data_IF_065257562415
#
_entry.id   IF_065257562415
#
_cell.length_a   1.000
_cell.length_b   1.000
_cell.length_c   1.000
_cell.angle_alpha   90.00
_cell.angle_beta   90.00
_cell.angle_gamma   90.00
#
_symmetry.space_group_name_H-M   'P 1'
#
loop_
_entity.id
_entity.type
_entity.pdbx_description
1 polymer ?
#
# COMPACT_ATOMS: atom_id res chain seq x y z
N UNK A 1 13.18 -22.37 -37.47
CA UNK A 1 14.21 -21.97 -35.97
C UNK A 1 14.26 -22.71 -35.16
N UNK A 2 15.99 -22.39 -35.14
CA UNK A 2 16.60 -23.33 -34.17
C UNK A 2 16.40 -23.24 -32.72
N UNK A 3 15.45 -24.30 -31.98
CA UNK A 3 15.50 -24.70 -30.75
C UNK A 3 16.99 -24.10 -29.79
N UNK A 4 16.68 -23.03 -29.22
CA UNK A 4 17.41 -22.70 -28.26
C UNK A 4 17.02 -23.47 -26.88
N UNK A 5 17.70 -23.40 -25.79
CA UNK A 5 17.24 -23.61 -24.85
C UNK A 5 15.77 -22.91 -23.81
N UNK A 6 15.07 -23.60 -24.11
CA UNK A 6 13.60 -22.67 -23.21
C UNK A 6 14.69 -21.85 -21.91
N UNK A 7 13.71 -20.56 -21.70
CA UNK A 7 14.63 -20.04 -20.40
C UNK A 7 14.13 -20.02 -19.33
N UNK A 8 14.81 -20.37 -18.34
CA UNK A 8 14.43 -20.96 -16.42
C UNK A 8 13.51 -20.01 -16.30
N UNK A 9 12.86 -20.80 -15.43
CA UNK A 9 11.63 -19.79 -14.40
C UNK A 9 12.21 -18.93 -14.01
N UNK A 10 13.67 -18.50 -12.92
CA UNK A 10 14.19 -17.82 -12.57
C UNK A 10 14.99 -16.52 -13.08
N UNK A 11 14.82 -17.12 -15.17
CA UNK A 11 15.83 -16.01 -15.61
C UNK A 11 14.32 -15.04 -15.78
N UNK A 12 13.32 -15.93 -16.02
CA UNK A 12 11.86 -14.85 -16.85
C UNK A 12 11.40 -14.19 -15.71
N UNK A 13 11.82 -14.50 -14.15
CA UNK A 13 11.50 -13.73 -12.83
C UNK A 13 12.07 -12.32 -13.09
N UNK A 14 13.57 -12.90 -13.06
CA UNK A 14 14.47 -11.93 -13.00
C UNK A 14 14.19 -10.53 -14.15
N UNK A 15 13.96 -10.88 -15.54
CA UNK A 15 13.76 -9.97 -16.69
C UNK A 15 12.51 -9.02 -16.65
N UNK A 16 11.15 -9.77 -15.70
CA UNK A 16 10.36 -8.98 -15.18
C UNK A 16 10.57 -7.47 -14.05
N UNK A 17 11.34 -8.30 -13.10
CA UNK A 17 11.69 -7.60 -12.18
C UNK A 17 12.94 -6.43 -12.51
N UNK A 18 13.63 -6.82 -13.32
CA UNK A 18 14.77 -5.88 -13.90
C UNK A 18 13.80 -4.42 -14.99
N UNK A 19 12.59 -5.42 -15.40
CA UNK A 19 11.76 -4.00 -15.90
C UNK A 19 11.01 -3.10 -15.68
N UNK A 20 10.45 -3.76 -13.83
CA UNK A 20 9.95 -3.21 -13.05
C UNK A 20 10.84 -1.36 -12.42
N UNK A 21 12.21 -2.04 -11.99
CA UNK A 21 13.47 -1.72 -11.69
C UNK A 21 13.32 -0.59 -12.52
N UNK A 22 13.59 -0.66 -13.90
CA UNK A 22 13.82 0.72 -14.71
C UNK A 22 12.83 1.40 -14.99
N UNK A 23 11.85 0.52 -15.21
CA UNK A 23 10.43 1.91 -14.74
C UNK A 23 10.35 2.78 -13.71
N UNK A 24 10.69 2.15 -12.36
CA UNK A 24 10.39 3.11 -11.33
C UNK A 24 11.90 4.20 -11.25
N UNK A 25 12.92 3.22 -11.84
CA UNK A 25 14.13 4.93 -12.18
C UNK A 25 13.42 6.31 -13.45
N UNK A 26 12.89 5.15 -14.39
CA UNK A 26 12.10 6.40 -15.41
C UNK A 26 11.19 7.30 -15.00
N UNK A 27 10.07 5.95 -13.79
CA UNK A 27 9.05 7.27 -13.06
C UNK A 27 10.16 8.62 -12.46
N UNK A 28 10.90 8.19 -11.61
CA UNK A 28 11.56 9.40 -10.43
C UNK A 28 12.23 10.26 -11.04
N UNK A 29 12.84 9.94 -12.31
CA UNK A 29 13.60 11.07 -13.18
C UNK A 29 12.47 11.93 -14.16
N UNK A 30 11.00 11.17 -14.22
CA UNK A 30 10.20 12.14 -14.52
C UNK A 30 9.50 12.64 -13.87
N UNK A 31 9.32 12.17 -12.50
CA UNK A 31 8.60 13.22 -11.10
C UNK A 31 9.72 14.31 -11.28
N UNK A 32 11.00 14.23 -11.19
CA UNK A 32 12.06 15.70 -11.07
C UNK A 32 11.95 16.50 -12.24
N UNK A 33 11.82 15.81 -13.30
CA UNK A 33 11.93 16.85 -14.47
C UNK A 33 10.40 17.69 -14.16
N UNK A 34 9.58 16.99 -14.28
CA UNK A 34 7.96 17.05 -13.77
C UNK A 34 7.92 18.32 -12.63
N UNK A 35 8.72 18.70 -11.41
CA UNK A 35 8.82 19.54 -10.61
C UNK A 35 9.50 20.66 -10.76
N UNK A 36 10.33 20.41 -11.80
CA UNK A 36 11.24 21.72 -12.27
C UNK A 36 10.10 22.73 -13.23
N UNK A 37 9.03 21.78 -14.08
CA UNK A 37 8.25 22.53 -14.86
C UNK A 37 6.90 23.21 -13.53
N UNK A 38 6.94 22.84 -12.59
CA UNK A 38 6.13 23.55 -11.46
C UNK A 38 6.34 24.56 -10.64
N UNK A 39 5.18 25.06 -10.54
CA UNK A 39 5.34 26.83 -9.55
C UNK A 39 5.63 25.85 -7.96
N UNK A 40 5.06 26.62 -6.60
CA UNK A 40 5.04 26.18 -5.23
C UNK A 40 4.01 25.66 -4.96
N UNK A 41 2.38 26.12 -6.31
CA UNK A 41 1.62 25.57 -5.71
C UNK A 41 0.82 24.32 -6.56
N UNK A 42 2.26 23.83 -7.31
CA UNK A 42 2.10 22.62 -8.11
C UNK A 42 1.37 22.87 -9.58
N UNK A 43 1.39 24.16 -9.77
CA UNK A 43 0.73 24.60 -11.47
C UNK A 43 1.93 24.66 -12.54
N UNK A 44 1.74 23.84 -13.74
CA UNK A 44 2.82 23.42 -14.72
C UNK A 44 3.20 25.33 -15.31
N UNK A 45 3.90 25.56 -15.39
CA UNK A 45 4.13 27.13 -15.50
C UNK A 45 4.76 27.25 -16.93
N UNK A 46 5.55 25.56 -17.53
CA UNK A 46 6.86 25.51 -18.30
C UNK A 46 6.21 24.20 -18.81
N UNK A 47 4.86 24.62 -19.88
CA UNK A 47 4.09 23.38 -20.39
C UNK A 47 5.10 22.34 -21.67
N UNK A 48 5.56 23.29 -22.49
CA UNK A 48 6.45 22.70 -23.21
C UNK A 48 7.43 21.85 -22.76
N UNK A 49 8.46 22.34 -21.68
CA UNK A 49 9.28 21.21 -20.80
C UNK A 49 8.53 19.88 -19.98
N UNK A 50 7.57 20.27 -19.82
CA UNK A 50 6.97 19.33 -18.85
C UNK A 50 5.79 17.92 -19.88
N UNK A 51 5.70 18.73 -21.51
CA UNK A 51 5.82 17.71 -22.46
C UNK A 51 6.82 16.81 -23.09
N UNK A 52 8.12 17.58 -23.10
CA UNK A 52 8.79 17.14 -23.24
C UNK A 52 9.92 15.95 -22.34
N UNK A 53 9.13 16.33 -20.76
CA UNK A 53 9.64 15.05 -19.65
C UNK A 53 8.61 13.91 -20.48
N UNK A 54 7.47 14.54 -20.37
CA UNK A 54 6.41 12.96 -20.91
C UNK A 54 6.69 11.99 -22.23
N UNK A 55 7.35 12.70 -22.75
CA UNK A 55 7.88 12.30 -24.23
C UNK A 55 8.95 11.45 -24.08
N UNK A 56 9.99 11.88 -23.60
CA UNK A 56 11.27 11.16 -22.82
C UNK A 56 10.99 10.09 -22.24
N UNK A 57 10.31 10.10 -20.72
CA UNK A 57 9.69 8.93 -20.27
C UNK A 57 8.70 7.94 -21.26
N UNK A 58 8.08 8.34 -21.99
CA UNK A 58 7.37 7.28 -22.94
C UNK A 58 8.14 6.61 -23.97
N UNK A 59 8.84 7.02 -24.14
CA UNK A 59 10.08 6.60 -25.52
C UNK A 59 11.23 6.01 -24.79
N UNK A 60 11.79 6.16 -23.35
CA UNK A 60 12.54 5.61 -22.08
C UNK A 60 11.91 4.07 -21.84
N UNK A 61 10.33 4.04 -21.90
CA UNK A 61 10.14 2.85 -20.99
C UNK A 61 9.41 1.95 -22.16
N UNK A 62 9.15 2.13 -23.37
CA UNK A 62 9.31 1.50 -24.92
C UNK A 62 10.54 0.77 -25.07
N UNK A 63 11.43 1.41 -24.67
CA UNK A 63 13.11 0.74 -24.63
C UNK A 63 13.36 -0.05 -23.80
N UNK A 64 12.60 -0.03 -22.55
CA UNK A 64 13.02 -0.93 -21.79
C UNK A 64 12.12 -1.78 -21.56
N UNK A 65 10.76 -2.06 -22.08
CA UNK A 65 9.69 -3.20 -22.14
C UNK A 65 10.71 -4.00 -23.45
N UNK A 66 11.06 -3.13 -24.56
CA UNK A 66 11.15 -3.88 -25.74
C UNK A 66 12.82 -5.06 -25.21
N UNK A 67 13.51 -4.32 -24.72
CA UNK A 67 15.11 -4.78 -24.17
C UNK A 67 14.85 -5.91 -23.35
N UNK A 68 14.35 -5.68 -22.24
CA UNK A 68 14.04 -6.75 -21.01
C UNK A 68 13.32 -7.48 -21.00
N UNK A 69 12.16 -7.10 -20.92
CA UNK A 69 10.40 -8.08 -21.37
C UNK A 69 10.18 -8.67 -22.39
N UNK A 70 10.16 -7.44 -23.26
CA UNK A 70 9.54 -8.19 -24.47
C UNK A 70 9.69 -9.65 -25.32
N UNK A 71 11.07 -9.74 -25.09
CA UNK A 71 11.81 -11.27 -25.55
C UNK A 71 11.23 -12.99 -24.60
N UNK A 72 10.58 -12.40 -23.46
CA UNK A 72 10.37 -13.13 -22.05
C UNK A 72 8.90 -12.87 -21.67
N UNK A 73 8.10 -12.02 -22.39
CA UNK A 73 6.57 -12.31 -21.81
C UNK A 73 6.02 -13.03 -22.07
N UNK A 74 6.02 -13.90 -23.34
CA UNK A 74 4.84 -14.97 -23.70
C UNK A 74 4.98 -15.85 -22.94
N UNK A 75 6.59 -16.36 -22.48
CA UNK A 75 6.85 -17.94 -21.49
C UNK A 75 6.44 -17.34 -19.94
N UNK A 76 6.92 -16.21 -19.52
CA UNK A 76 6.57 -16.21 -18.45
C UNK A 76 4.91 -16.12 -17.93
N UNK A 77 3.92 -15.41 -18.94
CA UNK A 77 2.52 -16.04 -19.22
C UNK A 77 2.40 -16.93 -18.95
N UNK A 78 3.12 -18.00 -19.38
CA UNK A 78 2.29 -18.89 -19.66
C UNK A 78 3.26 -20.42 -18.76
N UNK A 79 4.13 -19.81 -18.08
CA UNK A 79 4.90 -20.58 -16.54
C UNK A 79 3.70 -19.93 -15.27
N UNK A 80 3.18 -18.89 -15.37
CA UNK A 80 2.43 -18.49 -14.14
C UNK A 80 1.11 -18.59 -14.23
N UNK A 81 0.55 -18.88 -15.37
CA UNK A 81 -0.38 -19.73 -15.82
C UNK A 81 -0.41 -20.99 -15.16
N UNK A 82 0.48 -21.97 -15.60
CA UNK A 82 0.38 -23.42 -15.14
C UNK A 82 0.18 -23.67 -13.63
N UNK A 83 1.20 -22.34 -13.49
CA UNK A 83 1.61 -22.24 -12.09
C UNK A 83 -0.07 -22.28 -11.05
N UNK A 84 -0.33 -21.15 -11.84
CA UNK A 84 -1.98 -21.16 -11.09
C UNK A 84 -2.79 -22.13 -11.31
N UNK A 85 -2.86 -22.81 -12.21
CA UNK A 85 -3.53 -23.87 -12.50
C UNK A 85 -3.10 -24.89 -11.72
N UNK A 86 -2.19 -25.09 -11.15
CA UNK A 86 -2.04 -25.99 -10.16
C UNK A 86 -1.84 -25.55 -8.44
N UNK A 87 -2.34 -24.16 -8.02
CA UNK A 87 -2.84 -24.01 -6.79
C UNK A 87 -3.94 -24.44 -6.03
N UNK A 88 -3.93 -24.37 -4.86
CA UNK A 88 -5.02 -25.36 -4.71
C UNK A 88 -6.63 -24.57 -4.33
N UNK A 89 -7.54 -24.23 -4.49
CA UNK A 89 -8.69 -23.15 -4.44
C UNK A 89 -8.35 -22.23 -3.55
N UNK A 90 -8.58 -20.92 -3.94
CA UNK A 90 -8.31 -19.87 -2.86
C UNK A 90 -9.22 -18.67 -3.45
N UNK A 91 -10.04 -17.36 -2.99
CA UNK A 91 -10.46 -16.64 -3.48
C UNK A 91 -9.76 -15.74 -4.04
N UNK A 92 -8.35 -15.68 -4.03
CA UNK A 92 -7.68 -14.44 -4.46
C UNK A 92 -7.48 -15.35 -6.10
N UNK A 93 -7.43 -16.15 -6.50
CA UNK A 93 -7.15 -16.98 -7.90
C UNK A 93 -7.63 -16.52 -9.33
N UNK A 94 -9.35 -16.39 -8.67
CA UNK A 94 -10.32 -15.16 -9.68
C UNK A 94 -9.45 -13.75 -10.13
N UNK A 95 -9.22 -13.26 -9.34
CA UNK A 95 -8.06 -11.67 -9.56
C UNK A 95 -6.45 -12.12 -9.96
N UNK A 96 -6.08 -13.11 -9.78
CA UNK A 96 -4.61 -13.08 -10.59
C UNK A 96 -4.73 -13.75 -12.40
N UNK A 97 -5.99 -14.84 -12.15
CA UNK A 97 -6.09 -14.84 -13.67
C UNK A 97 -6.56 -13.62 -14.41
N UNK A 98 -7.59 -12.66 -13.70
CA UNK A 98 -7.95 -11.69 -14.09
C UNK A 98 -6.24 -10.49 -14.75
N UNK A 99 -5.41 -10.38 -13.91
CA UNK A 99 -4.58 -9.80 -14.07
C UNK A 99 -3.40 -10.49 -15.02
N UNK A 100 -3.63 -11.71 -15.30
CA UNK A 100 -2.59 -12.47 -16.12
C UNK A 100 -3.39 -12.42 -17.59
N UNK A 101 -4.62 -12.28 -17.85
CA UNK A 101 -5.47 -12.09 -19.55
C UNK A 101 -5.09 -10.59 -19.19
N UNK A 102 -5.01 -9.58 -18.51
CA UNK A 102 -4.80 -8.02 -18.93
C UNK A 102 -3.52 -8.02 -19.27
N UNK A 103 -2.46 -8.61 -18.37
CA UNK A 103 -1.27 -8.25 -19.12
C UNK A 103 -1.08 -9.36 -20.16
N UNK A 104 -1.89 -10.22 -20.66
CA UNK A 104 -1.45 -10.69 -22.05
C UNK A 104 -2.19 -9.92 -23.12
N UNK A 105 -3.03 -9.49 -22.62
CA UNK A 105 -3.75 -8.50 -23.44
C UNK A 105 -2.59 -7.16 -24.08
N UNK A 106 -2.57 -6.50 -22.90
CA UNK A 106 -1.26 -5.50 -23.11
C UNK A 106 0.23 -5.91 -24.19
N UNK A 107 0.53 -7.08 -23.31
CA UNK A 107 1.76 -7.78 -24.53
C UNK A 107 1.39 -7.22 -25.96
N UNK A 108 -0.20 -8.24 -26.39
CA UNK A 108 -0.60 -8.10 -27.50
C UNK A 108 -0.60 -6.62 -28.16
N UNK A 109 -1.03 -5.42 -27.41
CA UNK A 109 -1.37 -4.46 -27.91
C UNK A 109 -0.02 -3.87 -28.30
N UNK A 110 1.22 -4.22 -27.53
CA UNK A 110 2.52 -3.50 -27.01
C UNK A 110 2.87 -4.06 -28.38
N UNK A 111 2.78 -5.61 -28.38
CA UNK A 111 3.30 -5.87 -29.97
C UNK A 111 2.65 -5.36 -31.41
N UNK A 112 1.13 -5.72 -31.54
CA UNK A 112 0.93 -5.15 -32.30
C UNK A 112 1.23 -3.74 -32.93
N UNK A 113 1.44 -2.66 -31.95
CA UNK A 113 1.69 -1.58 -32.59
C UNK A 113 3.22 -1.21 -32.53
N UNK A 114 4.10 -1.55 -31.98
CA UNK A 114 5.77 -2.15 -32.74
C UNK A 114 5.74 -2.73 -33.49
N UNK A 115 5.05 -2.91 -34.14
CA UNK A 115 4.92 -4.16 -35.47
C UNK A 115 4.77 -3.00 -36.94
N UNK A 116 3.96 -1.85 -36.33
CA UNK A 116 4.20 -0.50 -37.43
C UNK A 116 4.34 0.68 -36.53
N UNK A 117 5.52 0.70 -36.89
CA UNK A 117 6.60 1.73 -36.02
C UNK A 117 6.44 3.09 -37.14
N UNK A 118 6.04 4.30 -36.25
CA UNK A 118 5.88 5.17 -36.80
C UNK A 118 7.01 6.03 -37.77
N UNK A 119 7.10 6.78 -38.23
CA UNK A 119 8.86 7.26 -38.98
C UNK A 119 9.61 8.05 -37.51
N UNK A 120 11.02 7.71 -37.16
CA UNK A 120 11.11 8.20 -36.07
C UNK A 120 11.58 9.77 -35.57
N UNK A 121 11.18 10.07 -34.43
CA UNK A 121 11.24 11.73 -34.51
C UNK A 121 10.17 11.95 -34.64
N UNK A 122 9.00 11.54 -35.73
CA UNK A 122 7.72 12.17 -35.83
C UNK A 122 6.97 12.66 -35.07
N UNK A 123 5.99 13.17 -34.60
CA UNK A 123 5.06 13.75 -33.98
C UNK A 123 3.95 12.59 -33.67
N UNK A 124 3.96 11.44 -34.52
CA UNK A 124 3.06 9.89 -34.77
C UNK A 124 3.78 9.03 -33.74
N UNK A 125 4.93 9.17 -33.85
CA UNK A 125 5.79 8.41 -33.08
C UNK A 125 6.30 8.63 -31.52
N UNK A 126 6.00 9.93 -30.79
CA UNK A 126 5.29 10.21 -30.09
C UNK A 126 3.82 10.22 -29.21
N UNK A 127 3.06 10.43 -30.46
CA UNK A 127 1.68 9.60 -30.19
C UNK A 127 1.27 8.05 -29.95
N UNK A 128 2.42 7.50 -30.72
CA UNK A 128 2.70 5.86 -30.70
C UNK A 128 3.41 5.69 -29.11
N UNK A 129 4.36 6.25 -28.78
CA UNK A 129 4.90 5.79 -27.55
C UNK A 129 3.70 6.18 -26.38
N UNK A 130 3.11 7.52 -26.71
CA UNK A 130 2.14 7.60 -25.39
C UNK A 130 0.85 6.89 -25.44
N UNK A 131 0.28 6.58 -26.60
CA UNK A 131 -0.31 5.56 -26.11
C UNK A 131 -0.16 3.99 -25.48
N UNK A 132 0.99 3.80 -25.86
CA UNK A 132 1.59 2.19 -25.24
C UNK A 132 1.96 2.62 -23.54
N UNK A 133 1.83 4.00 -23.06
CA UNK A 133 2.20 3.84 -21.47
C UNK A 133 0.81 3.11 -20.71
N UNK A 134 0.11 3.01 -21.12
CA UNK A 134 -1.37 2.91 -20.32
C UNK A 134 -0.51 0.91 -20.12
N UNK A 135 -0.14 0.09 -20.82
CA UNK A 135 -0.04 -1.02 -21.18
C UNK A 135 1.58 -1.51 -20.47
N UNK A 136 2.60 -0.35 -20.58
CA UNK A 136 3.90 -0.30 -20.21
C UNK A 136 3.74 -0.16 -18.79
N UNK A 137 3.19 0.25 -17.94
CA UNK A 137 2.40 0.66 -16.58
C UNK A 137 1.84 -0.84 -15.85
N UNK A 138 0.64 -0.71 -16.71
CA UNK A 138 0.33 -2.27 -16.10
C UNK A 138 1.38 -3.51 -16.21
N UNK A 139 1.89 -3.51 -17.00
CA UNK A 139 3.10 -4.39 -16.71
C UNK A 139 4.07 -4.07 -16.06
N UNK A 140 4.19 -2.82 -15.63
CA UNK A 140 5.57 -2.43 -14.43
C UNK A 140 4.27 -2.70 -12.84
N UNK A 141 3.32 -2.94 -13.11
CA UNK A 141 2.73 -2.51 -11.48
C UNK A 141 2.31 -4.17 -11.26
N UNK A 142 1.56 -5.18 -12.35
CA UNK A 142 1.89 -6.36 -12.17
C UNK A 142 2.48 -7.66 -12.54
N UNK A 143 3.35 -7.05 -13.27
CA UNK A 143 4.80 -8.35 -13.42
C UNK A 143 5.01 -9.17 -12.45
N UNK A 144 4.91 -8.40 -11.06
CA UNK A 144 5.63 -9.34 -9.66
C UNK A 144 4.64 -10.58 -9.61
N UNK A 145 3.28 -10.02 -9.60
CA UNK A 145 2.29 -11.64 -9.60
C UNK A 145 2.41 -12.61 -10.61
N UNK A 146 3.20 -12.34 -12.12
CA UNK A 146 3.79 -13.37 -13.11
C UNK A 146 4.82 -13.98 -12.42
N UNK A 147 5.69 -13.06 -12.18
CA UNK A 147 7.22 -13.52 -11.83
C UNK A 147 6.81 -14.78 -10.74
N UNK A 148 5.96 -14.06 -9.80
CA UNK A 148 6.09 -14.92 -7.80
C UNK A 148 5.62 -16.24 -8.68
N UNK A 149 4.47 -15.93 -9.35
CA UNK A 149 4.08 -17.60 -9.97
C UNK A 149 5.17 -17.93 -10.70
N UNK A 150 5.45 -17.47 -11.81
CA UNK A 150 6.66 -18.38 -12.30
C UNK A 150 7.68 -18.94 -11.13
N UNK A 151 7.68 -18.74 -10.40
CA UNK A 151 9.16 -18.90 -9.34
C UNK A 151 8.19 -20.52 -8.57
N UNK A 152 7.44 -20.08 -8.49
CA UNK A 152 6.16 -21.11 -7.84
C UNK A 152 6.03 -22.68 -8.32
N UNK A 153 6.55 -22.61 -9.55
CA UNK A 153 6.54 -23.69 -10.54
C UNK A 153 7.45 -24.77 -10.14
N UNK A 154 9.44 -24.10 -9.27
CA UNK A 154 10.35 -25.09 -9.05
C UNK A 154 10.15 -25.51 -7.77
N UNK A 155 8.81 -25.65 -7.36
CA UNK A 155 8.48 -27.00 -6.17
C UNK A 155 9.79 -27.14 -5.40
N UNK A 156 10.28 -26.10 -4.49
CA UNK A 156 11.26 -26.53 -3.56
C UNK A 156 10.32 -27.44 -2.55
N UNK A 157 10.96 -28.23 -2.14
CA UNK A 157 10.26 -29.55 -1.36
C UNK A 157 10.03 -29.22 0.24
N UNK A 158 8.81 -29.68 0.43
CA UNK A 158 8.47 -29.11 1.72
C UNK A 158 8.74 -30.33 2.54
N UNK A 159 9.93 -30.09 3.54
CA UNK A 159 9.88 -31.19 4.21
C UNK A 159 9.03 -31.35 5.06
N UNK A 160 8.86 -32.94 6.00
CA UNK A 160 7.99 -33.78 6.24
C UNK A 160 7.44 -32.80 7.65
N UNK A 161 6.49 -32.32 7.25
CA UNK A 161 5.44 -31.57 8.99
C UNK A 161 5.85 -32.25 9.70
N UNK A 162 5.62 -31.64 10.73
CA UNK A 162 5.93 -31.82 12.72
C UNK A 162 4.84 -33.09 12.37
N UNK A 163 5.09 -33.84 13.40
CA UNK A 163 4.54 -34.80 13.87
C UNK A 163 2.82 -34.09 15.00
N UNK A 164 1.79 -34.90 14.54
CA UNK A 164 1.11 -34.07 15.32
C UNK A 164 1.02 -33.79 16.84
N UNK A 165 1.77 -34.77 17.69
CA UNK A 165 2.29 -34.60 19.07
C UNK A 165 2.77 -33.28 18.82
N UNK A 166 4.23 -33.19 18.25
CA UNK A 166 5.13 -31.99 18.51
C UNK A 166 4.20 -30.86 17.93
N UNK A 167 3.32 -31.10 16.78
CA UNK A 167 2.88 -29.61 16.61
C UNK A 167 1.55 -29.01 17.68
N UNK A 168 1.21 -30.23 18.69
CA UNK A 168 -0.04 -29.48 19.61
C UNK A 168 1.00 -28.97 20.75
N UNK A 169 2.40 -29.86 21.17
CA UNK A 169 3.18 -29.64 21.91
C UNK A 169 3.70 -27.82 21.51
N UNK A 170 4.12 -27.76 20.67
CA UNK A 170 4.71 -26.27 19.81
C UNK A 170 3.63 -25.28 20.22
N UNK A 171 2.20 -25.54 19.67
CA UNK A 171 0.91 -24.82 19.57
C UNK A 171 0.96 -24.11 20.98
N UNK A 172 0.50 -25.20 21.49
CA UNK A 172 0.41 -25.17 22.97
C UNK A 172 1.49 -24.00 24.24
N UNK A 173 2.73 -24.24 23.92
CA UNK A 173 4.05 -23.59 24.13
C UNK A 173 3.84 -21.91 23.13
N UNK A 174 3.33 -21.79 22.39
CA UNK A 174 3.42 -20.59 21.78
C UNK A 174 2.05 -19.72 22.08
N UNK A 175 1.03 -20.78 22.09
CA UNK A 175 -0.33 -19.92 22.58
C UNK A 175 -0.17 -19.57 23.81
N UNK A 176 0.84 -19.93 25.39
CA UNK A 176 1.47 -19.91 26.66
C UNK A 176 2.06 -18.67 26.45
N UNK A 177 3.33 -18.40 25.21
CA UNK A 177 4.09 -16.89 25.63
C UNK A 177 3.36 -15.98 25.34
N UNK A 178 1.97 -16.51 23.66
CA UNK A 178 1.37 -15.20 23.39
C UNK A 178 0.72 -14.55 24.41
N UNK A 179 0.02 -15.23 25.43
CA UNK A 179 -0.88 -15.03 26.47
C UNK A 179 0.16 -14.38 27.43
N UNK A 180 1.35 -14.24 27.45
CA UNK A 180 2.61 -13.55 28.24
C UNK A 180 2.97 -12.40 27.54
N UNK A 181 2.81 -11.97 26.14
CA UNK A 181 3.53 -10.96 25.57
C UNK A 181 4.93 -11.48 24.95
N UNK A 182 4.80 -12.82 25.39
CA UNK A 182 6.39 -13.30 24.75
C UNK A 182 6.64 -13.41 22.90
N UNK A 183 5.12 -13.59 22.47
CA UNK A 183 5.58 -13.89 20.81
C UNK A 183 5.75 -12.57 20.16
N UNK A 184 6.98 -12.52 19.41
CA UNK A 184 7.33 -11.11 18.73
C UNK A 184 7.48 -12.08 17.04
N UNK A 185 6.09 -11.51 16.32
CA UNK A 185 6.11 -11.76 15.71
C UNK A 185 7.00 -10.89 14.21
N UNK A 186 7.92 -11.14 12.85
CA UNK A 186 8.70 -10.82 12.54
C UNK A 186 8.24 -10.84 11.22
N UNK A 187 7.98 -11.67 10.39
CA UNK A 187 7.65 -11.59 8.96
C UNK A 187 5.93 -12.11 8.59
N UNK A 188 5.27 -11.82 7.73
CA UNK A 188 4.15 -12.90 7.71
C UNK A 188 3.88 -12.53 6.32
N UNK A 189 2.93 -13.89 5.56
CA UNK A 189 2.97 -13.87 3.84
C UNK A 189 1.65 -14.94 3.80
N UNK A 190 1.11 -15.13 2.99
CA UNK A 190 0.25 -15.72 2.30
C UNK A 190 0.60 -17.35 1.71
N UNK A 191 0.10 -18.60 2.22
CA UNK A 191 0.60 -19.59 1.38
C UNK A 191 -0.61 -19.68 0.45
N UNK A 192 0.00 -21.05 -0.56
CA UNK A 192 -0.83 -20.95 -1.83
C UNK A 192 -2.42 -21.43 -1.62
N UNK A 193 -2.53 -22.29 -0.36
CA UNK A 193 -3.94 -22.49 0.22
C UNK A 193 -4.83 -21.28 0.58
N UNK A 194 -4.03 -19.96 0.50
CA UNK A 194 -4.25 -18.83 1.14
C UNK A 194 -4.77 -18.56 2.46
N UNK A 195 -4.05 -19.40 3.20
CA UNK A 195 -4.08 -19.12 4.75
C UNK A 195 -2.72 -18.15 4.69
N UNK A 196 -3.16 -18.08 6.01
CA UNK A 196 -1.50 -17.03 6.41
C UNK A 196 -0.58 -18.00 7.50
N UNK A 197 0.97 -17.36 7.09
CA UNK A 197 2.05 -17.71 7.84
C UNK A 197 2.68 -16.65 8.40
N UNK A 198 2.84 -16.71 9.76
CA UNK A 198 3.85 -15.66 10.55
C UNK A 198 4.60 -16.41 11.21
N UNK A 199 5.79 -16.13 10.81
CA UNK A 199 7.57 -16.18 12.05
C UNK A 199 7.21 -15.65 12.59
N UNK A 200 7.67 -15.93 14.04
CA UNK A 200 7.48 -15.30 15.44
C UNK A 200 8.62 -15.82 16.36
N UNK A 201 9.56 -15.06 17.23
CA UNK A 201 10.38 -15.29 17.80
C UNK A 201 9.10 -15.73 19.00
N UNK A 202 9.66 -16.96 19.90
CA UNK A 202 9.30 -17.68 21.13
C UNK A 202 10.64 -16.99 22.42
N UNK A 203 10.20 -16.68 23.41
CA UNK A 203 11.07 -16.04 24.02
C UNK A 203 10.75 -16.54 25.21
N UNK A 204 11.50 -17.65 25.84
CA UNK A 204 11.68 -18.60 27.14
C UNK A 204 13.18 -18.22 27.77
N UNK A 205 13.06 -18.14 29.15
CA UNK A 205 13.97 -18.29 30.07
C UNK A 205 15.89 -17.60 29.33
N UNK A 206 15.68 -16.75 28.49
CA UNK A 206 16.33 -15.74 27.70
C UNK A 206 17.13 -16.89 26.76
N UNK A 207 16.58 -17.65 26.55
CA UNK A 207 16.86 -18.45 24.81
C UNK A 207 15.37 -17.87 23.80
N UNK A 208 15.88 -17.85 22.90
CA UNK A 208 14.84 -17.47 21.71
C UNK A 208 14.77 -18.22 20.23
N UNK A 209 13.58 -19.03 19.83
CA UNK A 209 13.13 -20.10 19.59
C UNK A 209 12.53 -19.46 18.14
N UNK A 210 13.13 -19.44 16.83
CA UNK A 210 11.81 -19.06 15.79
C UNK A 210 10.98 -20.14 15.33
N UNK A 211 9.55 -20.03 15.29
CA UNK A 211 8.69 -20.25 15.50
C UNK A 211 7.56 -19.78 13.72
N UNK A 212 7.08 -21.06 13.33
CA UNK A 212 6.12 -20.32 12.08
C UNK A 212 5.21 -20.94 12.47
N UNK A 213 3.78 -20.43 12.63
CA UNK A 213 2.91 -20.20 12.42
C UNK A 213 1.82 -20.31 11.62
N UNK A 214 0.41 -21.18 11.14
CA UNK A 214 -0.26 -20.88 10.35
C UNK A 214 -1.86 -20.72 10.71
N UNK A 215 -2.35 -19.59 10.31
CA UNK A 215 -3.53 -19.12 10.34
C UNK A 215 -3.13 -17.75 10.92
N UNK A 216 -3.79 -16.60 11.64
CA UNK A 216 -4.22 -15.54 12.05
C UNK A 216 -3.69 -15.66 13.36
N UNK A 217 -2.52 -14.87 14.35
CA UNK A 217 -2.18 -15.74 15.64
C UNK A 217 -3.30 -14.55 16.41
N UNK A 218 -3.52 -13.54 16.35
CA UNK A 218 -4.98 -12.93 16.74
C UNK A 218 -6.32 -13.52 17.08
N UNK A 219 -6.06 -14.88 16.40
CA UNK A 219 -7.74 -15.48 15.96
C UNK A 219 -7.84 -16.87 16.59
N UNK A 220 -8.30 -17.23 16.84
CA UNK A 220 -8.56 -18.73 17.29
C UNK A 220 -8.35 -19.71 15.89
N UNK A 221 -7.71 -21.21 16.80
CA UNK A 221 -7.58 -21.75 15.71
C UNK A 221 -6.06 -22.16 14.78
N UNK A 222 -5.00 -20.90 14.84
CA UNK A 222 -3.80 -21.32 14.60
C UNK A 222 -3.13 -22.16 15.03
N UNK A 223 -1.77 -22.55 14.20
CA UNK A 223 -1.11 -23.58 14.91
C UNK A 223 0.28 -23.90 14.13
N UNK A 224 1.08 -24.07 15.25
CA UNK A 224 2.76 -24.30 14.86
C UNK A 224 2.81 -25.26 13.79
N UNK A 225 3.42 -24.82 12.68
CA UNK A 225 3.68 -25.96 11.63
C UNK A 225 5.30 -25.86 11.14
N UNK A 226 6.26 -25.23 12.18
CA UNK A 226 7.36 -25.65 12.28
C UNK A 226 8.54 -25.22 13.50
N UNK A 227 9.33 -25.37 13.55
CA UNK A 227 10.60 -24.20 14.88
C UNK A 227 12.13 -24.41 14.03
N UNK A 228 12.80 -23.42 14.00
CA UNK A 228 13.92 -23.56 13.27
C UNK A 228 14.93 -22.30 13.93
N UNK A 229 15.89 -23.00 13.91
CA UNK A 229 17.11 -22.38 14.29
C UNK A 229 17.36 -20.57 14.18
N UNK A 230 17.19 -20.41 12.59
CA UNK A 230 16.64 -18.98 11.98
C UNK A 230 16.29 -18.63 11.00
N UNK A 231 15.67 -17.32 10.69
CA UNK A 231 14.63 -17.27 9.59
C UNK A 231 15.01 -17.77 8.02
N UNK A 232 16.53 -17.79 7.96
CA UNK A 232 16.90 -18.79 6.88
C UNK A 232 17.17 -20.01 6.81
N UNK A 233 16.80 -20.54 7.72
CA UNK A 233 16.17 -22.13 7.38
C UNK A 233 14.63 -22.62 7.42
N UNK A 234 14.47 -21.32 7.98
CA UNK A 234 12.54 -21.40 7.75
C UNK A 234 12.18 -21.11 6.62
N UNK A 235 13.02 -20.05 5.89
CA UNK A 235 12.38 -19.79 3.93
C UNK A 235 12.85 -21.34 3.42
N UNK A 236 13.61 -21.69 3.51
CA UNK A 236 14.00 -23.16 3.20
C UNK A 236 12.75 -23.88 2.57
N UNK A 237 12.26 -24.25 3.79
CA UNK A 237 11.30 -25.06 4.36
C UNK A 237 9.69 -25.18 4.13
N UNK A 238 9.45 -23.74 4.34
CA UNK A 238 8.42 -23.54 4.59
C UNK A 238 7.50 -22.89 3.83
N UNK A 239 6.02 -23.28 3.14
CA UNK A 239 5.33 -22.66 2.01
C UNK A 239 6.10 -21.46 1.37
N UNK A 240 6.75 -21.26 -0.01
CA UNK A 240 6.96 -20.03 -0.40
C UNK A 240 5.48 -18.86 -0.47
N UNK A 241 5.91 -17.99 -0.15
CA UNK A 241 5.19 -16.68 -0.58
C UNK A 241 4.50 -16.60 -1.55
N UNK A 242 2.85 -16.50 -1.44
CA UNK A 242 1.93 -16.16 -3.40
C UNK A 242 2.45 -14.99 -3.37
N UNK A 243 2.13 -14.34 -4.12
CA UNK A 243 2.21 -12.90 -4.67
C UNK A 243 1.18 -12.29 -3.62
N UNK A 244 1.69 -10.78 -3.07
CA UNK A 244 0.63 -9.86 -2.19
C UNK A 244 -0.53 -9.44 -3.10
N UNK A 245 -1.67 -9.12 -2.14
CA UNK A 245 -2.74 -8.36 -3.02
C UNK A 245 -2.48 -6.93 -3.50
N UNK A 246 -3.24 -6.50 -4.35
CA UNK A 246 -2.98 -4.82 -4.13
C UNK A 246 -4.89 -4.62 -3.38
N UNK A 247 -4.86 -3.20 -2.98
CA UNK A 247 -5.70 -2.34 -2.41
C UNK A 247 -6.88 -2.23 -3.50
N UNK A 248 -5.82 -1.59 -4.47
CA UNK A 248 -6.93 -0.86 -6.15
C UNK A 248 -5.94 -1.55 -6.99
N UNK A 249 -6.59 -2.01 -7.90
CA UNK A 249 -5.67 -2.61 -9.01
C UNK A 249 -6.49 -1.67 -10.10
N UNK A 250 -6.49 -0.72 -10.09
CA UNK A 250 -7.04 0.39 -10.85
C UNK A 250 -6.10 1.69 -10.75
N UNK A 251 -5.22 1.52 -9.44
CA UNK A 251 -4.76 3.07 -9.22
C UNK A 251 -3.05 1.93 -9.65
N UNK A 252 -2.36 2.96 -10.15
CA UNK A 252 -1.13 2.57 -10.88
C UNK A 252 -0.32 3.97 -10.24
N UNK A 253 0.91 2.97 -9.58
CA UNK A 253 1.99 4.51 -9.19
C UNK A 253 2.52 5.59 -10.66
N UNK A 254 2.18 5.32 -11.67
CA UNK A 254 2.59 5.76 -12.76
C UNK A 254 1.74 6.10 -13.65
N UNK A 255 0.90 6.21 -13.30
CA UNK A 255 -0.42 6.92 -13.72
C UNK A 255 -1.02 8.06 -12.34
N UNK A 256 -0.02 8.45 -11.31
CA UNK A 256 -0.46 9.31 -10.69
C UNK A 256 -1.27 10.61 -11.20
N UNK A 257 -2.44 11.00 -11.23
CA UNK A 257 -2.65 12.58 -11.40
C UNK A 257 -2.18 13.20 -11.20
N UNK A 258 -1.73 14.87 -11.53
CA UNK A 258 -1.77 16.01 -10.99
C UNK A 258 -1.88 15.99 -9.42
N UNK A 259 -0.91 16.36 -8.85
CA UNK A 259 -1.06 16.36 -7.40
C UNK A 259 -2.06 17.40 -7.56
N UNK A 260 -3.57 17.03 -6.85
CA UNK A 260 -3.90 18.84 -6.69
C UNK A 260 -3.44 19.66 -6.02
N UNK A 261 -3.52 21.07 -6.37
CA UNK A 261 -3.35 22.27 -5.79
C UNK A 261 -3.09 22.20 -3.97
N UNK A 262 -2.45 22.03 -3.16
CA UNK A 262 -2.23 22.11 -1.95
C UNK A 262 -2.32 23.65 -1.22
N UNK A 263 -3.44 23.64 -0.52
CA UNK A 263 -3.36 24.74 0.87
C UNK A 263 -2.54 24.33 1.58
N UNK A 264 -1.37 24.51 1.87
CA UNK A 264 -1.00 23.88 2.99
C UNK A 264 -1.19 24.62 4.02
N UNK A 265 -1.55 24.01 5.03
CA UNK A 265 -1.97 24.39 6.84
C UNK A 265 -1.09 25.47 7.26
N UNK A 266 0.10 25.63 7.15
CA UNK A 266 1.04 27.04 6.93
C UNK A 266 0.53 28.14 6.29
N UNK A 267 0.24 28.13 5.21
CA UNK A 267 -0.24 29.39 4.78
C UNK A 267 -1.71 29.76 5.26
N UNK A 268 -2.55 28.41 5.64
CA UNK A 268 -3.76 29.22 5.92
C UNK A 268 -3.56 29.92 7.38
N UNK A 269 -2.77 29.26 8.27
CA UNK A 269 -2.17 29.60 9.50
C UNK A 269 -1.20 31.02 9.19
N UNK A 270 -1.21 31.72 8.08
CA UNK A 270 -0.10 32.52 7.32
C UNK A 270 -1.85 33.63 7.37
N UNK A 271 -2.34 33.39 6.74
CA UNK A 271 -3.84 33.82 6.22
C UNK A 271 -4.28 34.37 7.32
N UNK A 272 -4.93 33.56 8.45
CA UNK A 272 -5.24 33.90 9.69
C UNK A 272 -4.38 35.27 10.17
N UNK A 273 -3.15 34.93 10.43
CA UNK A 273 -2.14 35.60 11.34
C UNK A 273 -1.95 37.32 10.69
N UNK A 274 -2.06 37.19 9.42
CA UNK A 274 -2.24 38.25 8.19
C UNK A 274 -2.94 39.58 8.44
N UNK A 275 -4.59 38.16 8.76
CA UNK A 275 -5.47 38.88 8.67
C UNK A 275 -5.87 39.94 9.14
N UNK A 276 -7.14 40.73 8.33
CA UNK A 276 -7.57 42.21 9.64
C UNK A 276 -8.89 42.28 10.15
N UNK A 277 -9.65 41.73 8.80
CA UNK A 277 -11.07 41.37 9.43
C UNK A 277 -11.49 39.77 9.76
N UNK A 278 -12.44 39.68 10.54
CA UNK A 278 -13.29 38.17 10.60
C UNK A 278 -13.15 37.32 9.63
N UNK A 279 -13.42 38.26 8.32
CA UNK A 279 -13.59 37.73 6.84
C UNK A 279 -12.15 36.99 6.83
N UNK A 280 -11.20 37.40 6.71
CA UNK A 280 -9.92 36.82 6.26
C UNK A 280 -9.81 35.78 6.81
N UNK A 281 -9.96 35.72 7.99
CA UNK A 281 -10.36 34.48 9.21
C UNK A 281 -11.09 33.23 8.55
N UNK A 282 -12.64 33.88 8.51
CA UNK A 282 -13.31 32.94 7.40
C UNK A 282 -13.08 32.03 6.24
N UNK A 283 -12.42 32.71 5.50
CA UNK A 283 -11.67 32.40 4.26
C UNK A 283 -10.57 31.27 4.60
N UNK A 284 -10.08 31.14 5.81
CA UNK A 284 -9.10 30.63 6.09
C UNK A 284 -9.31 29.02 6.48
N UNK A 285 -10.46 28.91 7.56
CA UNK A 285 -11.04 28.02 7.70
C UNK A 285 -11.87 27.30 6.56
N UNK A 286 -13.05 28.15 5.79
CA UNK A 286 -13.22 27.15 4.54
C UNK A 286 -12.21 26.71 3.86
N UNK A 287 -11.63 27.42 3.94
CA UNK A 287 -10.10 26.59 2.99
C UNK A 287 -9.92 25.44 3.88
N UNK A 288 -9.63 25.35 4.87
CA UNK A 288 -9.66 23.78 5.52
C UNK A 288 -10.30 23.14 5.26
N UNK A 289 -11.77 23.18 5.20
CA UNK A 289 -13.21 22.40 4.99
C UNK A 289 -13.44 22.15 3.24
N UNK A 290 -12.88 22.71 3.00
CA UNK A 290 -12.77 22.99 1.25
C UNK A 290 -12.86 21.59 0.81
N UNK A 291 -14.45 21.23 -0.09
CA UNK A 291 -14.22 19.86 -0.85
C UNK A 291 -14.36 19.89 -2.03
N UNK A 292 -14.24 18.53 -2.57
CA UNK A 292 -13.59 18.83 -4.39
C UNK A 292 -11.97 18.39 -4.82
N UNK A 293 -11.61 18.76 -5.48
CA UNK A 293 -10.59 18.80 -6.03
C UNK A 293 -9.45 19.98 -5.56
N UNK A 294 -10.04 20.57 -4.96
CA UNK A 294 -9.16 21.52 -3.78
C UNK A 294 -9.52 21.36 -2.35
N UNK A 295 -9.39 19.62 -2.10
CA UNK A 295 -9.98 19.74 -0.67
C UNK A 295 -8.93 19.71 0.08
N UNK A 296 -9.38 20.58 1.50
CA UNK A 296 -8.79 21.27 2.45
C UNK A 296 -7.94 19.86 3.04
N UNK A 297 -7.05 20.11 3.80
CA UNK A 297 -6.35 19.58 4.85
C UNK A 297 -7.07 18.48 5.68
N UNK A 298 -8.15 19.16 6.08
CA UNK A 298 -9.10 18.57 7.03
C UNK A 298 -10.24 17.29 6.39
N UNK A 299 -10.42 17.43 5.11
CA UNK A 299 -10.82 16.47 3.90
C UNK A 299 -10.26 15.62 3.78
N UNK A 300 -8.88 15.55 3.62
CA UNK A 300 -7.42 14.96 3.17
C UNK A 300 -6.98 14.03 3.99
N UNK A 301 -7.15 14.68 5.31
CA UNK A 301 -7.09 13.39 6.43
C UNK A 301 -8.17 12.51 6.90
N UNK A 302 -9.93 12.98 6.49
CA UNK A 302 -10.28 11.75 6.23
C UNK A 302 -10.03 10.93 5.30
N UNK A 303 -9.95 11.06 3.90
CA UNK A 303 -9.87 10.22 3.11
C UNK A 303 -8.76 8.86 3.22
N UNK A 304 -7.64 9.84 3.79
CA UNK A 304 -6.59 8.82 4.36
C UNK A 304 -6.70 8.15 5.27
N UNK A 305 -7.55 8.27 6.32
CA UNK A 305 -7.96 7.47 7.45
C UNK A 305 -8.92 6.53 7.00
N UNK A 306 -9.42 6.79 5.86
CA UNK A 306 -10.66 6.00 5.34
C UNK A 306 -9.58 4.98 4.31
N UNK A 307 -8.99 5.25 3.22
CA UNK A 307 -7.98 4.33 2.86
C UNK A 307 -7.46 3.33 3.65
N UNK A 308 -6.67 3.77 4.73
CA UNK A 308 -6.37 2.91 5.74
C UNK A 308 -6.54 1.80 6.71
N UNK A 309 -8.18 2.61 6.73
CA UNK A 309 -9.47 1.43 6.80
C UNK A 309 -9.77 0.40 5.86
N UNK A 310 -9.44 0.62 5.09
CA UNK A 310 -9.66 -0.23 3.38
C UNK A 310 -8.69 -1.64 3.73
N UNK A 311 -7.21 -1.02 3.83
CA UNK A 311 -6.35 -1.71 3.90
C UNK A 311 -5.76 -2.62 4.84
N UNK A 312 -6.13 -2.00 6.23
CA UNK A 312 -6.21 -2.99 7.08
C UNK A 312 -7.10 -3.95 7.50
N UNK A 313 -8.44 -3.88 6.48
CA UNK A 313 -9.69 -4.36 6.68
C UNK A 313 -9.57 -5.59 5.05
N UNK A 314 -8.59 -5.37 4.38
CA UNK A 314 -8.50 -5.94 3.70
C UNK A 314 -7.26 -7.51 4.08
N UNK A 315 -5.98 -7.11 5.10
CA UNK A 315 -5.80 -8.03 5.76
C UNK A 315 -6.37 -9.26 5.88
N UNK A 316 -7.61 -9.12 6.25
CA UNK A 316 -8.38 -10.30 6.68
C UNK A 316 -7.85 -10.71 8.10
N UNK A 317 -7.42 -9.83 8.73
CA UNK A 317 -6.61 -10.62 10.57
C UNK A 317 -7.62 -9.82 11.42
N UNK A 318 -7.83 -10.39 12.67
CA UNK A 318 -8.87 -9.58 13.62
C UNK A 318 -8.09 -8.83 14.09
N UNK A 319 -6.35 -8.36 13.83
CA UNK A 319 -6.20 -7.03 14.45
C UNK A 319 -6.09 -5.89 13.39
N UNK A 320 -5.99 -6.52 12.20
CA UNK A 320 -6.50 -6.05 10.95
C UNK A 320 -8.23 -5.12 10.94
N UNK A 321 -8.90 -5.93 11.34
CA UNK A 321 -10.32 -6.00 11.48
C UNK A 321 -10.40 -4.93 12.71
N UNK A 322 -10.14 -5.08 13.45
CA UNK A 322 -9.95 -4.17 14.69
C UNK A 322 -9.17 -2.85 14.22
N UNK A 323 -8.25 -2.55 13.61
CA UNK A 323 -7.46 -1.76 13.41
C UNK A 323 -8.58 -0.48 12.37
N UNK A 324 -9.29 -1.46 11.27
CA UNK A 324 -10.40 -0.88 10.56
C UNK A 324 -11.20 -0.28 11.40
N UNK A 325 -11.51 -0.87 12.28
CA UNK A 325 -12.97 0.06 12.45
C UNK A 325 -12.50 1.09 13.76
N UNK A 326 -11.04 1.18 14.53
CA UNK A 326 -11.12 2.36 15.16
C UNK A 326 -10.46 3.17 13.94
N UNK A 327 -9.99 3.37 12.76
CA UNK A 327 -9.43 4.22 11.78
C UNK A 327 -11.13 5.14 11.18
N UNK A 328 -11.93 3.57 11.15
CA UNK A 328 -13.29 4.44 10.96
C UNK A 328 -13.94 5.30 11.97
N UNK A 329 -13.85 4.99 13.23
CA UNK A 329 -14.23 5.73 14.22
C UNK A 329 -13.48 6.96 14.11
N UNK A 330 -11.90 6.94 13.93
CA UNK A 330 -11.55 8.87 13.97
C UNK A 330 -11.51 9.34 12.60
N UNK A 331 -12.26 8.53 11.07
CA UNK A 331 -12.79 9.24 10.35
C UNK A 331 -14.30 9.90 11.24
N UNK A 332 -15.11 9.78 11.36
CA UNK A 332 -16.03 10.31 11.76
C UNK A 332 -16.17 11.04 12.78
N UNK A 333 -14.90 11.22 13.73
CA UNK A 333 -14.62 12.43 14.49
C UNK A 333 -13.91 13.43 13.77
N UNK A 334 -13.34 13.48 13.13
CA UNK A 334 -12.56 14.36 11.82
C UNK A 334 -13.95 14.92 10.69
N UNK A 335 -14.59 14.22 10.42
CA UNK A 335 -16.13 14.11 9.87
C UNK A 335 -17.12 15.71 10.92
N UNK A 336 -17.11 15.51 12.00
CA UNK A 336 -17.80 16.21 12.93
C UNK A 336 -17.22 16.97 13.10
N UNK A 337 -15.55 17.33 12.83
CA UNK A 337 -15.18 18.63 13.44
C UNK A 337 -14.99 19.22 12.53
N UNK A 338 -14.89 18.46 10.90
CA UNK A 338 -15.04 19.51 9.42
C UNK A 338 -16.25 20.08 9.57
N UNK A 339 -17.49 20.07 9.79
CA UNK A 339 -18.92 20.51 10.10
C UNK A 339 -18.78 21.36 10.90
N UNK A 340 -18.19 21.05 12.42
CA UNK A 340 -17.92 22.64 13.45
C UNK A 340 -17.26 23.20 12.36
N UNK A 341 -15.94 23.44 12.33
CA UNK A 341 -15.23 24.26 11.60
C UNK A 341 -15.58 24.90 10.34
N UNK A 342 -16.48 24.29 9.75
CA UNK A 342 -17.63 25.11 8.82
C UNK A 342 -18.77 25.91 9.11
N UNK A 343 -19.24 25.49 10.03
CA UNK A 343 -19.83 26.25 10.86
C UNK A 343 -19.36 27.72 11.82
N UNK A 344 -18.32 27.41 12.32
CA UNK A 344 -17.52 28.62 12.57
C UNK A 344 -17.07 29.74 12.13
N UNK A 345 -16.66 28.91 10.45
CA UNK A 345 -16.17 29.77 9.51
C UNK A 345 -17.55 30.68 8.89
N UNK A 346 -18.57 30.25 8.47
CA UNK A 346 -19.98 31.01 8.41
C UNK A 346 -20.30 31.78 9.61
N UNK A 347 -20.22 31.57 11.31
CA UNK A 347 -20.43 32.64 11.94
C UNK A 347 -19.21 33.83 11.98
N UNK A 348 -17.96 33.54 11.87
CA UNK A 348 -17.06 34.63 11.63
C UNK A 348 -17.21 35.17 10.11
N UNK A 349 -17.78 34.86 9.16
CA UNK A 349 -17.68 35.48 8.02
C UNK A 349 -19.43 36.18 8.21
N UNK A 350 -20.30 36.05 8.35
CA UNK A 350 -21.18 36.91 8.92
C UNK A 350 -21.13 37.85 10.46
N UNK A 351 -19.95 37.77 10.70
CA UNK A 351 -19.37 38.89 11.26
C UNK A 351 -18.78 39.69 10.66
N UNK A 352 -19.25 41.48 10.69
CA UNK A 352 -18.44 42.42 10.31
C UNK A 352 -17.74 42.98 11.52
N UNK A 353 -16.53 42.30 11.66
CA UNK A 353 -15.32 42.60 12.96
C UNK A 353 -13.85 42.91 12.41
N UNK A 354 -13.30 43.86 12.49
CA UNK A 354 -11.63 43.96 12.61
C UNK A 354 -10.85 43.99 13.96
N UNK A 355 -9.59 43.26 13.98
CA UNK A 355 -8.49 43.14 15.13
C UNK A 355 -8.49 44.55 15.89
N UNK A 356 -8.47 44.05 17.01
CA UNK A 356 -8.53 45.90 17.52
C UNK A 356 -7.13 46.33 17.21
N UNK A 357 -6.85 47.91 17.21
CA UNK A 357 -5.82 48.09 17.05
C UNK A 357 -4.59 47.91 18.01
N UNK A 358 -4.89 47.77 19.51
CA UNK A 358 -4.20 47.83 20.35
C UNK A 358 -3.97 46.14 20.82
N UNK A 359 -4.23 45.36 20.34
CA UNK A 359 -4.33 43.58 20.87
C UNK A 359 -2.98 42.69 19.72
N UNK A 360 -2.01 42.91 20.53
CA UNK A 360 -0.79 41.78 19.99
C UNK A 360 -1.47 40.66 20.62
N UNK A 361 -1.69 39.61 19.61
CA UNK A 361 -2.23 38.53 19.92
C UNK A 361 -0.92 37.72 20.88
N UNK A 362 -1.65 37.49 22.19
CA UNK A 362 -0.37 36.68 22.64
C UNK A 362 -0.94 35.47 22.59
N UNK A 363 0.07 34.65 21.67
CA UNK A 363 0.42 32.98 21.92
C UNK A 363 -0.12 32.49 23.18
N UNK A 364 -1.33 32.24 24.10
CA UNK A 364 -0.66 31.44 25.34
C UNK A 364 -1.02 29.66 24.65
N UNK A 365 -0.05 29.43 24.77
CA UNK A 365 0.23 27.63 24.62
C UNK A 365 -0.12 26.83 25.46
N UNK A 366 -1.16 27.05 26.02
CA UNK A 366 -2.06 26.02 27.22
C UNK A 366 -2.06 24.74 26.77
N UNK A 367 -1.47 24.05 27.82
CA UNK A 367 -1.20 22.77 27.52
C UNK A 367 -2.94 22.10 27.30
N UNK A 368 -2.70 20.79 26.65
CA UNK A 368 -4.07 20.61 26.31
C UNK A 368 -4.34 19.30 27.59
N UNK A 369 -5.46 19.61 28.12
CA UNK A 369 -5.63 18.29 28.65
C UNK A 369 -5.80 17.02 27.84
N UNK A 370 -5.29 16.36 28.20
CA UNK A 370 -5.38 15.02 27.54
C UNK A 370 -6.84 14.83 27.48
N UNK A 371 -7.37 14.15 26.17
CA UNK A 371 -8.66 13.61 25.91
C UNK A 371 -8.17 11.90 26.71
N UNK A 372 -9.06 12.00 27.83
CA UNK A 372 -9.00 10.65 28.48
C UNK A 372 -9.68 9.62 27.76
N UNK A 373 -8.65 8.77 27.06
CA UNK A 373 -8.84 7.67 26.30
C UNK A 373 -8.55 6.30 27.20
N UNK A 374 -8.78 6.66 28.49
CA UNK A 374 -8.94 5.53 29.49
C UNK A 374 -9.85 4.34 29.31
N UNK A 375 -9.45 2.72 29.23
CA UNK A 375 -10.85 1.99 29.03
C UNK A 375 -11.91 1.70 30.54
N UNK A 376 -12.81 1.65 29.91
CA UNK A 376 -13.91 1.42 30.98
C UNK A 376 -13.01 0.90 32.17
N UNK A 377 -13.73 1.37 33.45
CA UNK A 377 -13.15 0.79 35.07
C UNK A 377 -13.87 -0.38 35.28
N UNK A 378 -13.28 -1.70 35.47
CA UNK A 378 -13.39 -3.21 35.30
C UNK A 378 -14.55 -3.17 36.34
N UNK A 379 -15.73 -3.85 36.33
CA UNK A 379 -16.72 -3.34 37.54
C UNK A 379 -15.89 -4.27 38.97
N UNK A 380 -16.20 -3.42 40.43
CA UNK A 380 -15.28 -3.85 41.42
C UNK A 380 -16.00 -5.45 41.70
N UNK A 381 -14.85 -6.14 42.22
CA UNK A 381 -15.05 -7.35 42.83
C UNK A 381 -16.00 -7.50 43.85
N UNK A 382 -17.04 -7.86 44.27
CA UNK A 382 -17.24 -8.04 45.29
C UNK A 382 -16.73 -8.82 46.60
N UNK A 383 -15.92 -8.54 47.30
CA UNK A 383 -15.30 -9.45 48.81
C UNK A 383 -16.02 -9.84 49.28
N UNK A 384 -16.66 -11.19 49.63
CA UNK A 384 -17.07 -12.13 50.29
C UNK A 384 -16.49 -11.71 51.63
N UNK A 385 -17.16 -10.86 52.41
CA UNK A 385 -16.64 -10.97 54.08
C UNK A 385 -16.47 -12.47 54.85
N UNK A 386 -15.24 -12.22 55.32
CA UNK A 386 -15.25 -13.47 56.15
C UNK A 386 -15.57 -13.35 57.51
N UNK A 387 -16.32 -14.45 58.06
CA UNK A 387 -17.29 -15.05 58.94
C UNK A 387 -16.08 -15.28 59.82
N UNK A 388 -15.52 -14.45 61.14
CA UNK A 388 -15.13 -15.32 62.15
C UNK A 388 -16.08 -15.45 63.21
N UNK A 389 -16.61 -17.16 63.09
CA UNK A 389 -16.43 -17.31 64.78
C UNK A 389 -16.26 -18.97 64.50
#
# INVERSE_FOLDING_TARGET
MPDGPRPMAPELANAARDFRLRMTVIDRETETALDMTRDRYGRTVHPSAAAAARAHRDKAAVEAYTTHLAPHTDALLDVARRALDELPPARHLAGWRAVLDGLAASAAEIRRTLDRPAAPGSPEERGQHSALWPHLTAWADHSLIASNLADQSDGHHHKAPLTDEEQRMWTEVAQAAQGRGELELTESWYAADGQPIALAYLVEDDDSTLVALRGDPDAPGWQVIGHYAHEYEAGKVLPVPVPPGVLRADVSRFNRPVPAPEVSLQELIRNVVEGRTAGDASDALFGAVQRGYDAGPMVRLQELLETSGQFASALETAQGRQIAARLSALGRQIEFLTREVEEAAEDLGATVAVLPPHRTPVLRVRPRPAVDTAPPTPPPRVSTPARHR
#
